data_IF_168578496259
#
_entry.id   IF_168578496259
#
_cell.length_a   1.000
_cell.length_b   1.000
_cell.length_c   1.000
_cell.angle_alpha   90.00
_cell.angle_beta   90.00
_cell.angle_gamma   90.00
#
_symmetry.space_group_name_H-M   'P 1'
#
loop_
_entity.id
_entity.type
_entity.pdbx_description
1 polymer ?
#
# COMPACT_ATOMS: atom_id res chain seq x y z
N UNK A 1 -5.77 6.19 11.82
CA UNK A 1 -4.79 5.70 10.55
C UNK A 1 -3.91 6.95 10.17
N UNK A 2 -2.79 6.63 10.20
CA UNK A 2 -1.42 7.86 10.28
C UNK A 2 -1.68 8.50 8.75
N UNK A 3 -1.88 10.13 8.83
CA UNK A 3 -2.43 10.75 8.19
C UNK A 3 -0.86 10.63 6.77
N UNK A 4 -0.07 10.58 7.30
CA UNK A 4 1.41 9.62 6.34
C UNK A 4 1.75 8.37 6.83
N UNK A 5 1.38 7.58 5.97
CA UNK A 5 1.57 6.10 6.16
C UNK A 5 2.93 5.81 5.68
N UNK A 6 3.75 4.99 6.33
CA UNK A 6 4.93 4.46 5.98
C UNK A 6 5.13 2.97 6.13
N UNK A 7 5.41 2.26 5.03
CA UNK A 7 6.16 0.69 5.24
C UNK A 7 7.00 0.47 6.64
N UNK A 8 5.92 -0.81 6.80
CA UNK A 8 6.38 -0.81 8.04
C UNK A 8 8.24 -1.78 7.62
N UNK A 9 9.05 -1.74 9.09
CA UNK A 9 10.33 -2.39 8.87
C UNK A 9 10.31 -3.48 8.85
N UNK A 10 11.48 -4.60 8.53
CA UNK A 10 11.62 -5.88 8.72
C UNK A 10 10.75 -6.65 7.76
N UNK A 11 9.74 -5.96 6.66
CA UNK A 11 9.49 -6.76 5.71
C UNK A 11 10.28 -7.32 4.84
N UNK A 12 10.25 -8.65 4.65
CA UNK A 12 10.11 -9.24 3.02
C UNK A 12 10.17 -9.01 1.42
N UNK A 13 10.11 -8.25 0.96
CA UNK A 13 9.03 -7.74 -0.09
C UNK A 13 9.68 -8.55 -1.35
N UNK A 14 9.18 -9.13 -2.08
CA UNK A 14 9.56 -10.24 -3.49
C UNK A 14 8.50 -9.49 -4.60
N UNK A 15 9.35 -9.16 -5.57
CA UNK A 15 8.37 -8.26 -6.97
C UNK A 15 8.07 -9.81 -7.64
N UNK A 16 6.95 -9.93 -7.95
CA UNK A 16 6.18 -11.02 -9.27
C UNK A 16 5.59 -9.93 -10.34
N UNK A 17 5.49 -11.24 -11.06
CA UNK A 17 5.21 -10.29 -12.79
C UNK A 17 3.55 -9.85 -12.13
N UNK A 18 2.88 -10.23 -11.17
CA UNK A 18 1.23 -9.69 -10.84
C UNK A 18 1.35 -8.73 -9.90
N UNK A 19 2.45 -8.09 -9.23
CA UNK A 19 3.10 -7.53 -8.09
C UNK A 19 3.50 -8.05 -6.92
N UNK A 20 3.19 -7.47 -5.72
CA UNK A 20 4.41 -8.18 -4.43
C UNK A 20 3.87 -9.85 -3.30
N UNK A 21 5.02 -10.54 -3.22
CA UNK A 21 4.98 -11.38 -2.23
C UNK A 21 5.44 -10.82 -1.06
N UNK A 22 4.84 -10.21 0.11
CA UNK A 22 5.20 -9.79 1.04
C UNK A 22 5.63 -11.41 2.39
N UNK A 23 6.72 -11.16 2.97
CA UNK A 23 6.59 -11.95 4.08
C UNK A 23 6.95 -11.35 5.40
N UNK A 24 5.89 -11.71 6.34
CA UNK A 24 6.18 -10.74 7.77
C UNK A 24 6.61 -11.89 8.07
N UNK A 25 8.27 -12.26 8.79
CA UNK A 25 8.55 -12.83 9.88
C UNK A 25 8.49 -13.01 11.13
N UNK A 26 7.78 -12.16 11.50
CA UNK A 26 7.24 -12.50 13.11
C UNK A 26 6.13 -12.74 13.19
N UNK A 27 5.15 -13.09 11.85
CA UNK A 27 3.98 -13.28 11.62
C UNK A 27 3.84 -14.91 11.21
N UNK A 28 4.51 -15.19 11.06
CA UNK A 28 5.07 -16.29 10.23
C UNK A 28 4.06 -16.39 8.70
N UNK A 29 3.50 -15.43 8.22
CA UNK A 29 2.35 -14.79 7.43
C UNK A 29 2.66 -14.23 5.70
N UNK A 30 2.73 -14.74 4.85
CA UNK A 30 2.41 -14.35 3.79
C UNK A 30 1.60 -13.49 3.09
N UNK A 31 1.61 -12.52 2.31
CA UNK A 31 1.14 -11.36 1.51
C UNK A 31 1.05 -11.44 0.40
N UNK A 32 -0.35 -11.69 -0.47
CA UNK A 32 0.13 -11.26 -2.12
C UNK A 32 -0.52 -10.13 -2.05
N UNK A 33 -0.10 -8.73 -3.18
CA UNK A 33 -0.26 -7.48 -3.60
C UNK A 33 -0.53 -7.87 -5.06
N UNK A 34 -1.85 -7.28 -5.53
CA UNK A 34 -1.83 -6.90 -6.85
C UNK A 34 -1.00 -5.70 -7.29
N UNK A 35 -0.83 -5.77 -8.35
CA UNK A 35 -0.14 -4.06 -8.63
C UNK A 35 -0.99 -2.88 -8.29
N UNK A 36 -1.56 -2.66 -7.78
CA UNK A 36 -2.44 -1.45 -7.23
C UNK A 36 -2.61 -1.86 -6.25
N UNK A 37 -2.28 -2.12 -5.11
CA UNK A 37 -2.10 -1.90 -3.94
C UNK A 37 -0.34 -1.98 -3.57
N UNK A 38 0.02 -3.04 -4.32
CA UNK A 38 1.91 -2.68 -4.72
C UNK A 38 1.63 -0.57 -4.56
N UNK A 39 1.10 -0.45 -5.79
CA UNK A 39 1.41 1.02 -5.71
C UNK A 39 1.03 2.07 -4.41
N UNK A 40 -0.31 2.05 -4.03
CA UNK A 40 -0.49 2.18 -2.60
C UNK A 40 0.78 1.97 -1.52
N UNK A 41 1.42 0.84 -1.52
CA UNK A 41 2.07 0.45 -0.59
C UNK A 41 3.41 1.19 -0.49
N UNK A 42 3.77 1.38 -2.15
CA UNK A 42 5.00 1.81 -2.44
C UNK A 42 4.74 3.70 -2.22
N UNK A 43 3.77 4.04 -2.41
CA UNK A 43 3.64 5.51 -1.74
C UNK A 43 3.64 6.12 -0.57
N UNK A 44 3.26 4.62 0.56
CA UNK A 44 3.54 5.09 2.05
C UNK A 44 4.96 5.14 1.80
N UNK A 45 5.62 6.29 1.97
CA UNK A 45 6.58 6.56 2.22
C UNK A 45 7.31 7.67 3.49
N UNK A 46 5.83 7.86 4.23
CA UNK A 46 5.92 8.56 5.27
C UNK A 46 6.14 10.12 5.10
N UNK A 47 6.38 10.37 3.87
CA UNK A 47 6.10 11.55 3.10
C UNK A 47 4.59 12.09 2.52
N UNK A 48 3.81 11.23 1.69
CA UNK A 48 2.90 11.42 1.42
C UNK A 48 1.47 11.46 2.03
N UNK A 49 1.05 12.24 2.24
CA UNK A 49 -0.45 12.40 2.96
C UNK A 49 -1.49 10.63 2.17
N UNK A 50 -2.95 10.34 3.09
CA UNK A 50 -3.63 9.86 2.30
C UNK A 50 -3.95 10.03 1.26
N UNK A 51 -4.35 11.05 1.21
CA UNK A 51 -5.08 12.61 -0.03
C UNK A 51 -3.60 12.49 -1.60
N UNK A 52 -2.49 12.89 -1.30
CA UNK A 52 -1.51 13.04 -2.22
C UNK A 52 -1.16 11.37 -3.11
N UNK A 53 -1.43 9.83 -2.32
CA UNK A 53 -1.64 8.52 -2.39
C UNK A 53 -2.72 8.54 -3.58
N UNK A 54 -3.44 9.12 -2.95
CA UNK A 54 -5.38 9.09 -3.63
C UNK A 54 -5.31 9.55 -5.15
N UNK A 55 -4.36 10.65 -5.25
CA UNK A 55 -3.82 11.68 -6.34
C UNK A 55 -2.80 10.74 -6.90
N UNK A 56 -1.92 10.08 -6.57
CA UNK A 56 -1.03 8.83 -7.46
C UNK A 56 -1.98 7.77 -8.08
N UNK A 57 -2.58 6.93 -7.46
CA UNK A 57 -3.26 6.29 -7.87
C UNK A 57 -4.27 6.82 -8.98
N UNK A 58 -4.97 7.54 -8.95
CA UNK A 58 -5.60 8.21 -9.87
C UNK A 58 -4.60 8.84 -11.27
N UNK A 59 -3.70 9.42 -11.10
CA UNK A 59 -2.69 9.49 -11.92
C UNK A 59 -2.61 8.44 -12.70
N UNK A 60 -1.61 7.45 -11.63
CA UNK A 60 -1.11 6.42 -12.74
C UNK A 60 -1.94 5.88 -13.59
N UNK A 61 -3.13 5.48 -13.38
CA UNK A 61 -4.61 4.79 -13.62
C UNK A 61 -5.30 5.74 -14.95
N UNK A 62 -4.92 7.21 -14.48
CA UNK A 62 -5.84 7.69 -15.43
C UNK A 62 -6.72 7.78 -15.03
N UNK A 63 -7.63 7.86 -13.74
CA UNK A 63 -9.01 8.16 -13.41
C UNK A 63 -9.34 9.46 -13.57
N UNK A 64 -11.22 9.66 -13.86
CA UNK A 64 -11.51 10.81 -13.88
C UNK A 64 -11.48 11.68 -12.49
N UNK A 65 -11.32 10.60 -11.42
CA UNK A 65 -11.89 11.65 -9.97
C UNK A 65 -10.87 10.12 -9.08
N UNK A 66 -10.54 11.10 -8.08
CA UNK A 66 -9.84 10.22 -7.00
C UNK A 66 -10.57 9.05 -6.55
N UNK A 67 -9.88 7.57 -6.50
CA UNK A 67 -10.63 6.59 -5.85
C UNK A 67 -10.38 6.53 -4.32
N UNK A 68 -10.60 7.37 -3.82
CA UNK A 68 -10.41 7.87 -2.12
C UNK A 68 -11.03 6.86 -1.78
N UNK A 69 -12.11 6.21 -1.51
CA UNK A 69 -12.95 4.86 -0.75
C UNK A 69 -12.11 3.42 -1.07
N UNK A 70 -11.99 2.91 -2.24
CA UNK A 70 -10.35 2.23 -2.67
C UNK A 70 -9.43 2.23 -2.25
N UNK A 71 -8.46 3.11 -2.40
CA UNK A 71 -7.45 3.70 -1.12
C UNK A 71 -7.90 3.57 -0.26
N UNK A 72 -8.83 4.16 0.62
CA UNK A 72 -8.66 3.93 1.67
C UNK A 72 -9.16 2.64 2.26
N UNK A 73 -9.37 1.92 1.77
CA UNK A 73 -10.00 0.57 2.20
C UNK A 73 -8.48 -0.47 1.91
N UNK A 74 -7.45 -0.02 0.76
CA UNK A 74 -6.46 -0.73 0.72
C UNK A 74 -5.77 -0.14 1.40
N UNK A 75 -4.97 0.90 2.04
CA UNK A 75 -4.66 1.63 3.42
C UNK A 75 -5.26 1.58 4.99
N UNK A 76 -6.06 1.07 4.80
CA UNK A 76 -6.92 0.47 5.99
C UNK A 76 -6.11 -1.53 6.26
N UNK A 77 -6.44 -1.89 5.00
CA UNK A 77 -6.23 -3.38 5.27
C UNK A 77 -4.62 -3.55 5.54
N UNK A 78 -3.74 -2.46 4.41
CA UNK A 78 -2.07 -2.67 4.73
C UNK A 78 -2.23 -2.23 6.20
N UNK A 79 -2.94 -1.69 6.99
CA UNK A 79 -2.34 -1.26 7.97
C UNK A 79 -2.90 -2.02 9.90
N UNK A 80 -3.91 -3.21 9.26
CA UNK A 80 -4.56 -3.68 9.83
C UNK A 80 -3.74 -4.62 9.88
N UNK A 81 -3.03 -5.32 8.69
CA UNK A 81 -2.16 -6.27 8.09
C UNK A 81 -0.84 -6.15 9.07
N UNK A 82 -0.37 -4.96 9.29
CA UNK A 82 0.87 -4.28 10.33
C UNK A 82 2.14 -3.93 8.96
N UNK A 83 1.10 -3.97 7.48
CA UNK A 83 2.35 -3.73 6.31
C UNK A 83 2.51 -2.31 6.69
N UNK A 84 1.92 -1.58 7.08
CA UNK A 84 2.33 0.56 6.91
C UNK A 84 2.36 0.42 8.45
N UNK A 85 2.69 2.07 9.10
CA UNK A 85 2.53 2.37 10.09
C UNK A 85 2.11 4.04 9.94
#
# INVERSE_FOLDING_TARGET
MNEFPKIAEGLEINEVEDGYVIYQSEKDKVHYLNKTAVLVLEACTGENSTAEIGDIVKNAYGLPEVPEKEVADCLKTLFDEELIK
#
